data_IF_144522644454
#
_entry.id   IF_144522644454
#
_cell.length_a   1.000
_cell.length_b   1.000
_cell.length_c   1.000
_cell.angle_alpha   90.00
_cell.angle_beta   90.00
_cell.angle_gamma   90.00
#
_symmetry.space_group_name_H-M   'P 1'
#
loop_
_entity.id
_entity.type
_entity.pdbx_description
1 polymer ?
#
# COMPACT_ATOMS: atom_id res chain seq x y z
N UNK A 1 -12.79 19.25 39.17
CA UNK A 1 -12.95 18.32 38.83
C UNK A 1 -12.81 17.95 36.98
N UNK A 2 -11.18 17.74 36.09
CA UNK A 2 -11.71 17.95 34.49
C UNK A 2 -11.22 16.60 34.32
N UNK A 3 -12.26 16.37 33.61
CA UNK A 3 -12.88 14.79 32.74
C UNK A 3 -12.01 15.28 31.55
N UNK A 4 -11.22 13.94 31.95
CA UNK A 4 -9.93 13.78 30.77
C UNK A 4 -10.63 13.08 29.47
N UNK A 5 -10.83 13.66 28.76
CA UNK A 5 -11.72 13.47 26.90
C UNK A 5 -10.37 11.96 27.03
N UNK A 6 -10.65 11.23 27.47
CA UNK A 6 -10.12 9.96 26.60
C UNK A 6 -10.42 10.05 25.19
N UNK A 7 -9.33 10.49 24.32
CA UNK A 7 -9.60 10.70 23.20
C UNK A 7 -9.11 8.69 22.98
N UNK A 8 -10.18 8.57 22.47
CA UNK A 8 -10.31 7.40 21.30
C UNK A 8 -9.26 7.44 20.35
N UNK A 9 -8.19 6.93 20.27
CA UNK A 9 -7.23 6.57 19.76
C UNK A 9 -8.44 6.05 19.11
N UNK A 10 -8.40 5.95 17.39
CA UNK A 10 -8.48 5.62 16.14
C UNK A 10 -8.04 4.16 16.44
N UNK A 11 -9.22 3.29 17.02
CA UNK A 11 -8.81 2.13 16.19
C UNK A 11 -7.65 1.72 15.40
N UNK A 12 -6.81 1.09 15.49
CA UNK A 12 -5.40 1.28 14.68
C UNK A 12 -6.37 0.09 13.56
N UNK A 13 -6.78 0.94 12.27
CA UNK A 13 -7.81 0.60 11.49
C UNK A 13 -6.48 0.25 10.22
N UNK A 14 -5.40 -1.16 11.01
CA UNK A 14 -4.54 -1.60 10.13
C UNK A 14 -5.36 -2.33 8.60
N UNK A 15 -5.74 -1.31 8.10
CA UNK A 15 -6.05 -1.82 6.60
C UNK A 15 -5.30 -1.37 5.58
N UNK A 16 -4.38 -1.85 5.24
CA UNK A 16 -2.80 -1.48 4.67
C UNK A 16 -2.20 -2.24 3.59
N UNK A 17 -3.83 -1.95 2.31
CA UNK A 17 -3.52 -2.68 1.08
C UNK A 17 -4.06 -1.51 0.29
N UNK A 18 -3.34 -0.28 -0.06
CA UNK A 18 -3.80 0.42 -0.70
C UNK A 18 -4.24 0.09 -2.28
N UNK A 19 -5.69 0.36 -2.00
CA UNK A 19 -6.83 -0.19 -2.95
C UNK A 19 -7.37 -1.29 -3.71
N UNK A 20 -8.56 -1.51 -3.12
CA UNK A 20 -9.32 -2.89 -3.89
C UNK A 20 -8.73 -3.56 -4.76
N UNK A 21 -8.02 -4.97 -4.36
CA UNK A 21 -7.65 -5.78 -5.60
C UNK A 21 -8.22 -6.06 -6.30
N UNK A 22 -7.88 -5.70 -7.62
CA UNK A 22 -8.56 -5.86 -9.16
C UNK A 22 -9.31 -4.72 -9.82
N UNK A 23 -8.87 -3.75 -9.17
CA UNK A 23 -9.51 -2.02 -9.29
C UNK A 23 -8.05 -1.54 -10.93
N UNK A 24 -7.46 -2.22 -11.21
CA UNK A 24 -6.56 -1.82 -12.33
C UNK A 24 -6.53 -2.51 -13.45
N UNK A 25 -5.65 -2.63 -14.41
CA UNK A 25 -5.95 -3.21 -15.82
C UNK A 25 -5.44 -4.43 -16.03
N UNK A 26 -6.20 -4.96 -16.70
CA UNK A 26 -6.52 -6.81 -16.11
C UNK A 26 -5.12 -6.70 -16.84
N UNK A 27 -4.84 -8.47 -16.09
CA UNK A 27 -3.17 -9.21 -16.08
C UNK A 27 -2.08 -8.85 -15.61
N UNK A 28 -2.42 -6.90 -15.10
CA UNK A 28 -1.57 -6.36 -14.18
C UNK A 28 -1.31 -6.90 -12.78
N UNK A 29 -0.49 -6.78 -11.94
CA UNK A 29 -0.42 -6.97 -10.96
C UNK A 29 1.09 -6.02 -9.77
N UNK A 30 0.61 -6.07 -8.49
CA UNK A 30 1.52 -4.98 -7.58
C UNK A 30 3.07 -4.98 -8.27
N UNK A 31 3.48 -6.13 -8.26
CA UNK A 31 4.82 -6.48 -9.18
C UNK A 31 4.98 -5.65 -10.28
N UNK A 32 4.32 -5.65 -11.06
CA UNK A 32 4.14 -4.66 -12.41
C UNK A 32 4.20 -2.63 -11.87
N UNK A 33 4.22 -2.77 -10.99
CA UNK A 33 3.84 -0.91 -10.44
C UNK A 33 4.76 -0.90 -10.51
N UNK A 34 5.05 0.88 -10.58
CA UNK A 34 5.87 1.70 -10.08
C UNK A 34 6.00 1.97 -8.46
N UNK A 35 4.94 1.85 -8.13
CA UNK A 35 4.71 2.21 -6.52
C UNK A 35 5.33 0.62 -5.76
N UNK A 36 5.39 -0.14 -6.41
CA UNK A 36 6.00 -1.20 -5.57
C UNK A 36 7.03 -1.66 -5.04
N UNK A 37 7.18 -1.40 -3.52
CA UNK A 37 8.85 -1.41 -2.71
C UNK A 37 9.10 -2.98 -1.88
N UNK A 38 9.47 -3.71 -2.66
CA UNK A 38 10.12 -4.84 -2.20
C UNK A 38 10.61 -4.68 -0.62
N UNK A 39 9.61 -5.38 -0.08
CA UNK A 39 10.22 -5.16 2.04
C UNK A 39 10.73 -6.74 2.23
N UNK A 40 12.69 -6.41 2.33
CA UNK A 40 13.48 -7.36 2.08
C UNK A 40 13.31 -8.65 3.20
N UNK A 41 11.68 -8.54 4.02
CA UNK A 41 11.70 -9.70 4.96
C UNK A 41 10.73 -11.13 4.15
N UNK A 42 10.10 -10.61 3.12
CA UNK A 42 9.72 -12.11 2.41
C UNK A 42 10.33 -12.20 1.01
N UNK A 43 10.33 -12.92 0.19
CA UNK A 43 10.49 -13.30 -0.92
C UNK A 43 9.09 -13.07 -1.28
N UNK A 44 9.07 -12.42 -2.55
CA UNK A 44 7.29 -11.94 -3.74
C UNK A 44 6.25 -10.66 -2.76
N UNK A 45 6.76 -10.48 -1.15
CA UNK A 45 6.20 -9.43 -0.88
C UNK A 45 6.67 -7.94 -1.14
N UNK A 46 6.07 -7.09 -0.61
CA UNK A 46 6.39 -5.64 -0.48
C UNK A 46 5.36 -4.41 0.10
N UNK A 47 5.41 -3.29 -0.34
CA UNK A 47 5.14 -2.19 0.57
C UNK A 47 4.30 -1.64 -0.54
N UNK A 48 3.38 -0.71 -0.78
CA UNK A 48 3.03 0.27 -1.99
C UNK A 48 3.38 1.55 -1.32
N UNK A 49 4.33 2.15 -2.31
CA UNK A 49 4.39 3.52 -1.84
C UNK A 49 3.69 4.73 -1.82
N UNK A 50 2.74 4.40 -3.09
CA UNK A 50 1.46 5.22 -2.85
C UNK A 50 0.39 5.37 -2.11
N UNK A 51 0.46 4.28 -1.40
CA UNK A 51 -0.26 3.68 0.04
C UNK A 51 0.20 4.53 1.36
N UNK A 52 1.63 4.72 1.18
CA UNK A 52 1.98 5.65 2.45
C UNK A 52 1.93 6.75 1.89
N UNK A 53 1.95 7.28 0.73
CA UNK A 53 1.66 9.13 0.51
C UNK A 53 0.23 8.85 0.51
N UNK A 54 -0.43 8.38 0.14
CA UNK A 54 -2.00 8.03 0.31
C UNK A 54 -2.71 9.01 1.90
N UNK A 55 -1.79 7.52 3.08
CA UNK A 55 -2.03 7.26 3.92
C UNK A 55 -1.49 8.55 5.32
N UNK A 56 -0.46 9.03 4.21
CA UNK A 56 0.19 9.68 5.65
C UNK A 56 1.80 8.85 6.31
N UNK A 57 1.84 8.04 5.94
CA UNK A 57 2.32 6.63 6.43
C UNK A 57 3.63 6.50 5.80
N UNK A 58 4.87 6.44 6.68
CA UNK A 58 6.02 5.57 6.26
C UNK A 58 5.91 4.06 5.98
N UNK A 59 6.71 3.98 4.60
CA UNK A 59 6.91 2.36 4.08
C UNK A 59 6.93 1.49 5.25
N UNK A 60 7.81 1.49 6.27
CA UNK A 60 8.04 0.76 7.84
C UNK A 60 6.29 0.39 8.23
N UNK A 61 5.82 1.68 8.30
CA UNK A 61 4.34 1.62 8.99
C UNK A 61 3.25 0.62 7.91
N UNK A 62 3.79 0.64 6.76
CA UNK A 62 2.59 -0.40 5.85
C UNK A 62 2.90 -1.80 6.16
N UNK A 63 2.02 -2.54 6.26
CA UNK A 63 1.75 -3.74 5.92
C UNK A 63 1.88 -4.30 4.50
N UNK A 64 3.06 -5.47 4.24
CA UNK A 64 3.76 -6.17 2.60
C UNK A 64 2.16 -6.48 2.50
N UNK A 65 2.33 -6.53 0.85
CA UNK A 65 1.23 -7.04 -0.04
C UNK A 65 2.20 -8.14 -0.83
N UNK A 66 1.54 -8.94 -1.18
CA UNK A 66 1.86 -10.06 -2.19
C UNK A 66 1.81 -10.05 -3.94
N UNK A 67 3.06 -9.89 -4.25
CA UNK A 67 3.44 -9.58 -5.32
C UNK A 67 2.94 -9.84 -6.56
N UNK A 68 1.87 -11.05 -6.59
CA UNK A 68 0.84 -11.59 -7.55
C UNK A 68 -0.31 -10.98 -6.89
N UNK A 69 -0.68 -9.78 -6.05
CA UNK A 69 -1.91 -9.35 -5.70
C UNK A 69 -1.69 -8.50 -7.29
N UNK A 70 -3.65 -8.53 -7.75
CA UNK A 70 -4.14 -7.47 -8.64
C UNK A 70 -3.64 -6.19 -8.90
N UNK A 71 -3.27 -5.64 -9.89
CA UNK A 71 -3.35 -4.48 -9.81
C UNK A 71 -4.76 -3.43 -9.35
N UNK A 72 -4.46 -2.36 -8.57
CA UNK A 72 -5.32 -1.61 -8.05
C UNK A 72 -5.78 0.13 -9.23
N UNK A 73 -6.67 0.48 -9.23
CA UNK A 73 -6.93 1.91 -9.95
C UNK A 73 -5.62 2.82 -9.80
N UNK A 74 -4.65 2.91 -9.11
CA UNK A 74 -3.67 3.54 -8.59
C UNK A 74 -2.06 2.80 -9.61
N UNK A 75 -1.96 1.74 -10.50
CA UNK A 75 -1.50 1.19 -11.05
C UNK A 75 -0.88 2.13 -12.03
N UNK A 76 0.73 1.90 -11.89
CA UNK A 76 1.51 2.88 -12.86
C UNK A 76 2.31 1.75 -13.25
N UNK A 77 2.68 1.74 -14.36
CA UNK A 77 3.58 0.37 -14.99
C UNK A 77 4.78 1.49 -14.43
N UNK A 78 5.74 0.20 -14.75
CA UNK A 78 7.55 0.56 -14.35
C UNK A 78 7.64 1.04 -15.28
N UNK A 79 7.52 0.43 -16.69
CA UNK A 79 7.81 0.78 -17.89
C UNK A 79 7.30 2.39 -18.32
N UNK A 80 6.06 2.92 -17.93
CA UNK A 80 5.85 4.05 -17.90
C UNK A 80 6.88 5.26 -17.45
N UNK A 81 7.94 4.56 -16.82
CA UNK A 81 8.67 5.82 -15.23
C UNK A 81 10.08 5.84 -16.35
N UNK A 82 10.19 5.27 -17.68
CA UNK A 82 11.42 5.88 -18.56
C UNK A 82 11.18 6.88 -19.25
N UNK A 83 10.04 7.46 -19.76
CA UNK A 83 9.96 8.48 -20.32
C UNK A 83 9.93 9.78 -19.63
#
# INVERSE_FOLDING_TARGET
MSRRHRQRRPARSTITYAHLPGGGPEGRTCKSCAHFRTAGHRAGSGVCAEAGRQAGLALSALHPLWDGTRACRYWTGREDTAS
#
